data_IF_100402488523
#
_entry.id   IF_100402488523
#
_cell.length_a   1.000
_cell.length_b   1.000
_cell.length_c   1.000
_cell.angle_alpha   90.00
_cell.angle_beta   90.00
_cell.angle_gamma   90.00
#
_symmetry.space_group_name_H-M   'P 1'
#
loop_
_entity.id
_entity.type
_entity.pdbx_description
1 polymer ?
#
# COMPACT_ATOMS: atom_id res chain seq x y z
N UNK A 1 -6.67 2.94 19.68
CA UNK A 1 -5.45 2.52 20.33
C UNK A 1 -4.89 1.51 19.41
N UNK A 2 -3.74 1.08 19.29
CA UNK A 2 -3.07 -0.14 18.27
C UNK A 2 -1.83 -1.13 19.71
N UNK A 3 -2.46 -2.12 19.97
CA UNK A 3 -2.04 -3.08 20.66
C UNK A 3 -1.46 -4.00 20.03
N UNK A 4 -0.05 -4.41 20.44
CA UNK A 4 0.92 -5.27 19.47
C UNK A 4 1.70 -6.33 20.65
N UNK A 5 1.58 -7.51 20.34
CA UNK A 5 1.91 -8.33 21.12
C UNK A 5 3.09 -9.53 20.36
N UNK A 6 4.17 -9.52 20.70
CA UNK A 6 5.00 -10.62 19.83
C UNK A 6 5.92 -11.31 21.03
N UNK A 7 6.15 -12.65 20.30
CA UNK A 7 7.18 -13.60 21.42
C UNK A 7 8.34 -13.85 20.10
N UNK A 8 9.48 -14.10 20.65
CA UNK A 8 10.30 -13.93 20.10
C UNK A 8 11.30 -14.88 20.07
N UNK A 9 11.74 -15.83 19.44
CA UNK A 9 12.78 -17.15 19.92
C UNK A 9 14.04 -17.12 19.09
N UNK A 10 15.57 -17.09 19.94
CA UNK A 10 16.59 -17.02 18.90
C UNK A 10 17.65 -18.12 19.36
N UNK A 11 18.22 -18.99 18.61
CA UNK A 11 19.44 -19.78 19.16
C UNK A 11 19.84 -20.13 18.21
N UNK A 12 21.56 -20.23 18.72
CA UNK A 12 22.26 -20.69 17.45
C UNK A 12 23.28 -21.99 18.19
N UNK A 13 23.26 -22.74 17.02
CA UNK A 13 23.59 -24.16 17.64
C UNK A 13 24.39 -24.81 17.03
N UNK A 14 25.95 -25.26 17.29
CA UNK A 14 26.75 -26.47 16.62
C UNK A 14 27.76 -24.57 15.73
N UNK A 15 27.22 -23.79 16.50
CA UNK A 15 27.87 -22.54 15.80
C UNK A 15 27.40 -22.11 14.49
N UNK A 16 27.22 -23.13 13.57
CA UNK A 16 26.49 -23.25 12.17
C UNK A 16 25.32 -22.88 11.87
N UNK A 17 24.24 -23.07 13.23
CA UNK A 17 22.58 -23.02 12.69
C UNK A 17 22.43 -22.18 13.14
N UNK A 18 21.78 -21.09 12.79
CA UNK A 18 21.12 -19.69 13.29
C UNK A 18 19.67 -19.88 13.15
N UNK A 19 19.16 -19.67 13.74
CA UNK A 19 17.34 -19.92 13.76
C UNK A 19 16.96 -18.84 14.56
N UNK A 20 16.11 -18.06 13.99
CA UNK A 20 15.12 -17.06 14.19
C UNK A 20 13.72 -17.01 14.23
N UNK A 21 12.94 -17.13 15.37
CA UNK A 21 11.36 -17.01 14.94
C UNK A 21 10.94 -15.31 15.60
N UNK A 22 9.66 -15.89 14.50
CA UNK A 22 8.85 -14.30 15.89
C UNK A 22 7.14 -14.58 15.36
N UNK A 23 7.02 -14.48 16.06
CA UNK A 23 5.39 -14.66 16.68
C UNK A 23 4.61 -13.45 17.00
N UNK A 24 3.63 -12.99 16.36
CA UNK A 24 3.29 -11.73 16.92
C UNK A 24 1.63 -11.89 16.62
N UNK A 25 0.71 -10.97 17.17
CA UNK A 25 -0.84 -10.03 17.01
C UNK A 25 -0.57 -9.02 17.15
N UNK A 26 -1.51 -8.03 16.13
CA UNK A 26 -1.93 -6.71 16.34
C UNK A 26 -3.36 -6.39 16.74
N UNK A 27 -3.56 -5.81 17.20
CA UNK A 27 -5.33 -5.18 17.21
C UNK A 27 -5.17 -4.05 17.24
N UNK A 28 -5.81 -2.75 15.88
CA UNK A 28 -6.16 -2.01 16.04
C UNK A 28 -7.64 -1.26 15.87
N UNK A 29 -7.86 -0.32 16.51
CA UNK A 29 -8.95 0.11 16.85
C UNK A 29 -8.80 2.04 16.50
N UNK A 30 -9.67 2.12 15.70
CA UNK A 30 -9.72 3.61 15.33
C UNK A 30 -10.58 4.36 15.20
N UNK A 31 -11.45 5.08 15.71
CA UNK A 31 -12.25 6.48 15.92
C UNK A 31 -12.02 7.53 15.32
N UNK A 32 -12.41 7.74 14.28
CA UNK A 32 -12.55 9.24 13.56
C UNK A 32 -13.56 10.15 13.48
N UNK A 33 -13.50 11.58 13.91
CA UNK A 33 -14.43 11.72 13.76
C UNK A 33 -13.76 13.30 13.11
N UNK A 34 -14.54 14.11 12.05
CA UNK A 34 -14.54 15.11 11.26
C UNK A 34 -15.91 15.82 11.08
N UNK A 35 -15.17 17.12 11.61
CA UNK A 35 -16.39 18.17 11.55
C UNK A 35 -15.66 19.37 10.55
N UNK A 36 -16.20 19.06 9.43
CA UNK A 36 -16.73 20.38 8.86
C UNK A 36 -17.17 21.69 8.88
N UNK A 37 -16.86 22.63 8.93
CA UNK A 37 -17.77 24.43 8.83
C UNK A 37 -17.60 24.90 7.37
N UNK A 38 -18.68 24.94 6.53
CA UNK A 38 -18.26 26.15 5.79
C UNK A 38 -19.18 28.19 6.00
N UNK A 39 -17.89 28.27 6.23
CA UNK A 39 -18.41 29.57 5.63
C UNK A 39 -19.25 30.61 4.91
N UNK A 40 -19.82 31.27 4.62
CA UNK A 40 -20.70 31.93 3.83
C UNK A 40 -20.49 33.38 3.58
N UNK A 41 -20.39 34.46 2.43
CA UNK A 41 -20.16 35.41 2.22
C UNK A 41 -19.45 36.35 3.01
N UNK A 42 -17.83 35.48 2.45
CA UNK A 42 -16.60 35.91 2.95
C UNK A 42 -16.61 37.44 2.91
N UNK A 43 -15.74 38.37 3.78
CA UNK A 43 -15.63 39.79 3.18
C UNK A 43 -14.78 40.26 3.30
N UNK A 44 -13.61 40.43 2.10
CA UNK A 44 -12.21 40.10 2.11
C UNK A 44 -11.79 41.64 2.44
N UNK A 45 -12.71 43.08 2.49
CA UNK A 45 -12.79 44.17 2.62
C UNK A 45 -12.08 43.85 4.50
N UNK A 46 -13.36 43.31 5.02
CA UNK A 46 -13.15 43.26 6.59
C UNK A 46 -12.23 42.25 7.23
N UNK A 47 -10.85 42.30 6.92
CA UNK A 47 -10.13 40.96 7.58
C UNK A 47 -10.09 40.13 7.31
N UNK A 48 -11.03 39.17 6.21
CA UNK A 48 -11.65 37.95 5.83
C UNK A 48 -12.39 37.20 7.01
N UNK A 49 -13.11 37.71 7.27
CA UNK A 49 -14.42 37.46 7.79
C UNK A 49 -15.03 37.08 7.14
N UNK A 50 -16.23 35.75 8.11
CA UNK A 50 -17.43 34.94 7.10
C UNK A 50 -18.16 36.03 7.21
N UNK A 51 -19.52 36.34 7.10
CA UNK A 51 -21.54 36.56 7.34
C UNK A 51 -21.39 35.96 8.30
N UNK A 52 -21.75 36.40 9.08
CA UNK A 52 -22.91 35.79 10.34
C UNK A 52 -24.24 36.10 10.00
N UNK A 53 -24.60 36.55 8.98
CA UNK A 53 -25.81 36.81 8.97
C UNK A 53 -27.53 35.63 8.42
N UNK A 54 -27.95 35.65 8.96
CA UNK A 54 -28.97 35.03 9.20
C UNK A 54 -29.69 34.56 7.90
N UNK A 55 -29.92 35.47 7.11
CA UNK A 55 -30.58 35.42 6.04
C UNK A 55 -29.88 34.47 4.82
N UNK A 56 -28.70 34.98 4.92
CA UNK A 56 -27.31 34.24 3.79
C UNK A 56 -27.67 32.64 4.48
N UNK A 57 -27.53 32.14 5.93
CA UNK A 57 -27.32 31.10 6.18
C UNK A 57 -28.90 30.19 6.01
N UNK A 58 -29.82 30.45 6.02
CA UNK A 58 -30.77 30.50 5.79
C UNK A 58 -31.43 30.06 4.22
N UNK A 59 -30.78 31.03 3.56
CA UNK A 59 -30.24 31.20 1.77
C UNK A 59 -30.16 29.71 1.61
N UNK A 60 -28.65 29.64 2.20
CA UNK A 60 -27.66 28.42 1.90
C UNK A 60 -28.82 26.80 2.41
N UNK A 61 -29.18 27.03 3.31
CA UNK A 61 -29.86 25.98 3.83
C UNK A 61 -30.76 25.33 2.41
N UNK A 62 -31.39 26.45 2.40
CA UNK A 62 -32.64 26.35 1.54
C UNK A 62 -32.32 25.45 0.02
N UNK A 63 -31.09 26.33 0.16
CA UNK A 63 -30.64 25.63 -1.43
C UNK A 63 -29.37 24.48 -1.44
N UNK A 64 -29.50 23.51 -0.29
CA UNK A 64 -28.75 22.42 0.08
C UNK A 64 -27.78 22.69 0.43
N UNK A 65 -27.17 23.87 0.51
CA UNK A 65 -25.34 24.20 0.84
C UNK A 65 -25.24 23.76 2.52
N UNK A 66 -24.24 22.87 2.89
CA UNK A 66 -24.21 22.67 4.04
C UNK A 66 -23.48 23.71 4.48
N UNK A 67 -23.53 23.87 6.05
CA UNK A 67 -22.77 24.86 6.51
C UNK A 67 -22.04 23.71 7.90
N UNK A 68 -22.13 22.55 8.15
CA UNK A 68 -21.96 22.17 9.28
C UNK A 68 -22.16 20.55 8.39
N UNK A 69 -20.86 19.56 8.35
CA UNK A 69 -20.92 18.06 8.21
C UNK A 69 -19.85 17.27 9.65
N UNK A 70 -20.07 15.97 9.63
CA UNK A 70 -20.00 15.60 10.58
C UNK A 70 -19.58 14.08 10.00
N UNK A 71 -18.49 14.06 9.78
CA UNK A 71 -18.10 11.98 9.47
C UNK A 71 -17.69 11.43 10.65
N UNK A 72 -18.01 10.66 10.77
CA UNK A 72 -18.01 9.49 11.41
C UNK A 72 -17.35 7.81 10.84
N UNK A 73 -16.01 7.90 10.90
CA UNK A 73 -15.25 6.20 10.75
C UNK A 73 -14.88 5.96 11.71
N UNK A 74 -15.44 4.05 11.95
CA UNK A 74 -14.62 3.32 12.41
C UNK A 74 -14.16 2.28 11.83
N UNK A 75 -12.88 2.30 12.05
CA UNK A 75 -11.28 1.53 11.58
C UNK A 75 -10.88 0.34 12.98
N UNK A 76 -11.56 -1.05 12.51
CA UNK A 76 -11.19 -2.12 13.19
C UNK A 76 -10.29 -2.88 12.31
N UNK A 77 -9.36 -3.36 13.14
CA UNK A 77 -8.46 -4.21 11.85
C UNK A 77 -7.26 -5.04 13.28
N UNK A 78 -7.68 -6.51 12.76
CA UNK A 78 -6.69 -7.21 13.50
C UNK A 78 -5.83 -8.00 12.62
N UNK A 79 -4.30 -8.55 13.03
CA UNK A 79 -3.38 -9.06 12.21
C UNK A 79 -2.84 -10.04 13.41
N UNK A 80 -2.30 -11.61 12.72
CA UNK A 80 -1.45 -12.08 12.86
C UNK A 80 -0.30 -12.50 12.08
N UNK A 81 0.61 -12.70 12.70
CA UNK A 81 1.87 -13.09 11.74
C UNK A 81 3.13 -13.71 12.20
N UNK A 82 3.77 -14.36 11.80
CA UNK A 82 5.21 -15.35 11.93
C UNK A 82 6.12 -14.83 10.61
N UNK A 83 6.81 -14.76 11.09
CA UNK A 83 8.76 -14.60 10.79
C UNK A 83 9.34 -15.81 10.93
N UNK A 84 10.06 -16.25 10.33
CA UNK A 84 11.24 -17.60 10.20
C UNK A 84 12.05 -17.64 9.46
N UNK A 85 13.17 -16.93 10.47
CA UNK A 85 14.45 -16.58 9.43
C UNK A 85 15.62 -18.41 9.82
N UNK A 86 16.19 -18.61 8.91
CA UNK A 86 17.04 -19.85 9.31
C UNK A 86 18.57 -19.27 8.29
N UNK A 87 19.33 -19.61 9.08
CA UNK A 87 20.66 -19.56 8.36
C UNK A 87 22.03 -20.84 8.77
N UNK A 88 22.14 -21.31 7.83
CA UNK A 88 23.32 -22.13 7.82
C UNK A 88 24.83 -22.17 7.22
N UNK A 89 25.80 -22.14 8.23
CA UNK A 89 27.22 -21.41 8.40
C UNK A 89 27.65 -20.22 7.24
N UNK A 90 26.77 -19.55 8.08
CA UNK A 90 26.61 -18.15 7.09
C UNK A 90 26.84 -17.96 5.78
N UNK A 91 26.38 -19.02 5.27
CA UNK A 91 26.29 -19.41 3.61
C UNK A 91 25.14 -19.28 2.98
N UNK A 92 24.09 -20.18 3.26
CA UNK A 92 22.67 -20.06 3.22
C UNK A 92 21.78 -19.61 4.20
N UNK A 93 20.75 -18.69 3.78
CA UNK A 93 19.53 -18.04 4.66
C UNK A 93 18.10 -17.96 3.34
N UNK A 94 17.58 -18.49 4.63
CA UNK A 94 16.04 -18.70 4.04
C UNK A 94 15.17 -18.25 5.03
N UNK A 95 14.26 -17.12 4.86
CA UNK A 95 13.22 -16.43 5.56
C UNK A 95 12.15 -16.63 4.73
N UNK A 96 11.25 -16.83 5.63
CA UNK A 96 9.48 -16.70 5.66
C UNK A 96 9.16 -16.18 6.39
N UNK A 97 7.64 -15.46 5.77
CA UNK A 97 6.71 -14.38 6.59
C UNK A 97 5.68 -14.98 5.94
N UNK A 98 4.73 -14.88 6.86
CA UNK A 98 3.10 -14.94 6.62
C UNK A 98 2.35 -13.90 7.69
N UNK A 99 1.19 -13.55 6.83
CA UNK A 99 0.82 -12.58 7.65
C UNK A 99 -1.01 -12.51 7.61
N UNK A 100 -2.23 -12.88 8.46
CA UNK A 100 -2.96 -12.83 8.12
C UNK A 100 -3.93 -11.68 8.86
N UNK A 101 -4.26 -10.76 7.92
CA UNK A 101 -4.88 -9.44 7.94
C UNK A 101 -6.10 -9.66 7.95
N UNK A 102 -7.44 -8.85 8.81
CA UNK A 102 -9.01 -8.44 8.93
C UNK A 102 -9.51 -6.91 9.09
N UNK A 103 -10.02 -6.77 8.45
CA UNK A 103 -10.58 -5.51 8.57
C UNK A 103 -12.24 -5.00 8.44
N UNK A 104 -12.87 -4.73 9.13
CA UNK A 104 -14.54 -4.56 9.13
C UNK A 104 -14.64 -3.39 7.80
N UNK A 105 -13.87 -2.93 6.80
CA UNK A 105 -13.93 -2.05 5.82
C UNK A 105 -14.10 -2.38 4.82
N UNK A 106 -13.44 -4.18 5.11
CA UNK A 106 -13.82 -4.99 3.49
C UNK A 106 -15.52 -5.19 3.51
N UNK A 107 -15.74 -6.05 2.57
CA UNK A 107 -17.42 -6.84 2.22
C UNK A 107 -17.39 -7.60 3.47
N UNK A 108 -19.02 -8.14 3.12
CA UNK A 108 -19.68 -8.89 4.90
C UNK A 108 -19.28 -9.86 4.55
N UNK A 109 -18.67 -10.80 3.53
CA UNK A 109 -18.33 -11.90 2.84
C UNK A 109 -16.71 -12.40 4.04
N UNK A 110 -16.67 -13.62 4.92
CA UNK A 110 -15.40 -13.57 5.78
C UNK A 110 -14.30 -13.55 4.76
N UNK A 111 -14.16 -14.27 3.76
CA UNK A 111 -13.56 -14.55 2.78
C UNK A 111 -13.15 -12.60 1.84
N UNK A 112 -13.32 -12.15 1.76
CA UNK A 112 -13.30 -10.84 1.33
C UNK A 112 -12.87 -10.10 3.01
N UNK A 113 -12.90 -10.17 3.72
CA UNK A 113 -12.22 -9.64 4.94
C UNK A 113 -10.76 -9.98 5.45
N UNK A 114 -10.75 -11.76 5.32
CA UNK A 114 -9.49 -11.90 6.02
C UNK A 114 -8.30 -12.45 4.94
N UNK A 115 -7.23 -11.84 4.79
CA UNK A 115 -6.40 -12.19 3.57
C UNK A 115 -4.87 -12.74 3.91
N UNK A 116 -4.46 -13.69 3.35
CA UNK A 116 -3.01 -13.81 3.99
C UNK A 116 -2.13 -13.57 2.84
N UNK A 117 -1.26 -12.45 3.23
CA UNK A 117 0.06 -12.33 3.17
C UNK A 117 0.90 -13.05 3.26
N UNK A 118 2.15 -13.55 2.08
CA UNK A 118 3.41 -14.17 2.67
C UNK A 118 4.28 -13.79 1.98
N UNK A 119 5.34 -13.99 2.20
CA UNK A 119 7.43 -13.81 1.47
C UNK A 119 7.82 -15.24 2.41
N UNK A 120 8.38 -15.54 0.66
CA UNK A 120 9.98 -16.35 0.77
C UNK A 120 10.71 -16.07 0.44
N UNK A 121 12.08 -15.83 0.94
CA UNK A 121 12.94 -15.25 0.49
C UNK A 121 14.84 -15.96 0.84
N UNK A 122 15.53 -16.90 -0.49
CA UNK A 122 16.44 -17.22 0.18
C UNK A 122 17.78 -16.41 -0.09
N UNK A 123 18.86 -16.55 0.30
CA UNK A 123 20.04 -16.01 0.19
C UNK A 123 21.34 -17.03 0.44
N UNK A 124 22.41 -16.80 -0.61
CA UNK A 124 23.56 -17.63 -1.33
C UNK A 124 24.69 -16.87 -0.74
N UNK A 125 25.28 -16.90 0.22
CA UNK A 125 26.57 -16.16 0.44
C UNK A 125 27.58 -16.86 -0.19
N UNK A 126 28.32 -16.93 -1.26
CA UNK A 126 28.99 -17.32 -2.44
C UNK A 126 30.15 -17.24 -2.01
N UNK A 127 30.94 -15.98 -1.49
CA UNK A 127 31.90 -15.65 -1.29
C UNK A 127 32.52 -16.37 0.09
N UNK A 128 31.57 -16.66 1.29
CA UNK A 128 32.33 -17.99 2.16
C UNK A 128 32.15 -18.86 1.50
N UNK A 129 31.89 -19.70 0.48
CA UNK A 129 32.46 -20.93 -0.15
C UNK A 129 33.95 -21.17 -0.01
N UNK A 130 34.65 -22.43 0.28
CA UNK A 130 36.20 -22.48 0.28
C UNK A 130 36.26 -22.36 -1.28
N UNK A 131 35.77 -22.37 -2.41
CA UNK A 131 36.37 -22.43 -3.70
C UNK A 131 36.55 -20.94 -4.20
N UNK A 132 35.97 -19.96 -3.36
CA UNK A 132 35.66 -18.50 -3.34
C UNK A 132 36.81 -18.17 -2.81
N UNK A 133 37.96 -18.81 -2.21
CA UNK A 133 38.78 -18.28 -1.45
C UNK A 133 40.30 -17.91 -2.48
N UNK A 134 40.35 -18.70 -3.45
CA UNK A 134 41.57 -18.16 -4.63
C UNK A 134 41.49 -17.10 -5.63
N UNK A 135 40.09 -16.38 -4.91
CA UNK A 135 39.28 -15.25 -6.12
C UNK A 135 39.84 -13.98 -5.22
N UNK A 136 41.63 -13.44 -5.27
CA UNK A 136 41.90 -12.52 -4.17
C UNK A 136 41.34 -11.52 -4.60
N UNK A 137 40.54 -11.18 -5.58
CA UNK A 137 39.83 -9.42 -6.29
C UNK A 137 38.33 -9.85 -5.97
N UNK A 138 38.06 -10.66 -5.48
CA UNK A 138 36.36 -10.53 -5.17
C UNK A 138 36.04 -10.80 -3.56
N UNK A 139 35.87 -10.11 -2.80
CA UNK A 139 35.47 -9.99 -1.57
C UNK A 139 34.16 -10.65 -0.49
N UNK A 140 33.51 -10.42 -1.77
CA UNK A 140 32.41 -10.61 -1.21
C UNK A 140 31.32 -11.08 -2.37
N UNK A 141 30.66 -12.41 -2.78
CA UNK A 141 29.39 -12.39 -3.64
C UNK A 141 28.23 -12.96 -3.36
N UNK A 142 27.01 -12.00 -3.25
CA UNK A 142 25.78 -13.50 -2.55
C UNK A 142 24.34 -12.95 -3.82
N UNK A 143 23.88 -14.01 -3.73
CA UNK A 143 22.59 -14.52 -4.31
C UNK A 143 21.69 -14.29 -3.48
N UNK A 144 20.83 -13.06 -4.06
CA UNK A 144 19.30 -13.20 -3.19
C UNK A 144 18.20 -13.34 -4.33
N UNK A 145 17.06 -14.58 -3.60
CA UNK A 145 15.94 -14.62 -4.57
C UNK A 145 14.60 -14.57 -3.60
N UNK A 146 13.18 -13.61 -4.25
CA UNK A 146 12.42 -13.94 -3.21
C UNK A 146 11.42 -13.96 -3.94
N UNK A 147 10.38 -14.17 -3.23
CA UNK A 147 9.00 -14.98 -3.75
C UNK A 147 7.79 -14.25 -2.39
N UNK A 148 6.35 -13.51 -2.84
CA UNK A 148 5.86 -13.28 -1.75
C UNK A 148 4.72 -12.46 -2.62
N UNK A 149 3.14 -12.94 -2.14
CA UNK A 149 1.91 -12.12 -2.34
C UNK A 149 1.90 -11.13 -1.20
N UNK A 150 1.48 -9.15 -1.87
CA UNK A 150 1.30 -8.65 -1.37
C UNK A 150 0.26 -8.27 -0.87
N UNK A 151 -0.76 -7.89 -0.15
CA UNK A 151 -2.38 -6.76 -0.55
C UNK A 151 -2.04 -5.96 0.40
N UNK A 152 -3.11 -5.04 -0.44
CA UNK A 152 -3.54 -3.61 -0.25
C UNK A 152 -4.94 -3.28 0.20
N UNK A 153 -5.45 -2.61 1.03
CA UNK A 153 -6.50 -2.16 1.18
C UNK A 153 -6.97 -0.95 0.74
N UNK A 154 -7.59 -0.65 -0.14
CA UNK A 154 -8.41 0.55 -0.36
C UNK A 154 -8.67 1.38 0.95
N UNK A 155 -8.40 2.86 0.56
CA UNK A 155 -8.70 4.10 1.61
C UNK A 155 -10.28 3.91 1.46
N UNK A 156 -11.19 3.52 0.39
CA UNK A 156 -12.42 3.98 0.28
C UNK A 156 -13.19 3.25 -0.35
N UNK A 157 -12.77 2.06 0.19
CA UNK A 157 -14.13 0.49 0.16
C UNK A 157 -15.53 0.38 0.87
N UNK A 158 -16.84 0.88 0.00
CA UNK A 158 -17.78 0.60 0.72
C UNK A 158 -18.24 -0.45 0.40
N UNK A 159 -18.40 -1.33 0.86
CA UNK A 159 -18.69 -3.14 0.86
C UNK A 159 -20.18 -2.59 0.98
N UNK A 160 -20.91 -1.83 1.64
CA UNK A 160 -22.23 -1.66 2.21
C UNK A 160 -23.05 -0.69 1.79
N UNK A 161 -24.28 0.16 1.39
CA UNK A 161 -24.82 0.82 1.31
C UNK A 161 -24.28 1.72 2.75
N UNK A 162 -24.61 3.37 1.84
CA UNK A 162 -24.40 4.05 2.74
C UNK A 162 -25.71 5.09 2.25
N UNK A 163 -26.48 5.30 3.50
CA UNK A 163 -27.29 6.08 3.67
C UNK A 163 -27.53 7.45 4.10
N UNK A 164 -28.00 8.55 3.35
CA UNK A 164 -28.01 9.68 4.21
C UNK A 164 -29.09 10.36 4.15
N UNK A 165 -29.70 11.49 5.23
CA UNK A 165 -30.62 12.01 5.17
C UNK A 165 -30.65 13.06 4.64
N UNK A 166 -31.75 12.76 3.32
CA UNK A 166 -32.35 14.22 2.31
C UNK A 166 -33.45 14.83 2.41
N UNK A 167 -33.58 16.31 3.07
CA UNK A 167 -34.74 17.45 2.90
C UNK A 167 -35.19 17.53 1.45
N UNK A 168 -36.18 17.15 1.01
CA UNK A 168 -36.92 17.49 -0.37
C UNK A 168 -37.55 18.73 0.06
N UNK A 169 -37.89 19.66 -0.71
CA UNK A 169 -38.66 20.74 -0.85
C UNK A 169 -39.87 20.73 -1.70
N UNK A 170 -40.69 20.70 -1.41
CA UNK A 170 -42.10 20.44 -2.23
C UNK A 170 -42.44 21.74 -2.81
N UNK A 171 -43.41 22.15 -3.57
CA UNK A 171 -43.92 23.30 -4.50
C UNK A 171 -44.85 24.13 -3.46
N UNK A 172 -45.14 23.15 -2.52
CA UNK A 172 -45.77 23.73 -1.22
C UNK A 172 -44.83 24.36 -0.16
N UNK A 173 -44.04 24.49 -0.11
CA UNK A 173 -42.75 24.53 0.74
C UNK A 173 -42.99 24.29 1.92
N UNK A 174 -43.26 22.58 2.30
CA UNK A 174 -43.11 21.92 3.02
C UNK A 174 -41.73 21.55 2.84
N UNK A 175 -40.92 21.01 4.29
CA UNK A 175 -39.89 20.07 4.01
C UNK A 175 -40.00 18.87 4.30
N UNK A 176 -40.14 18.20 3.22
CA UNK A 176 -40.10 16.44 3.96
C UNK A 176 -38.30 15.97 3.89
N UNK A 177 -38.23 15.20 5.42
CA UNK A 177 -36.96 14.19 5.60
C UNK A 177 -37.21 13.25 5.09
N UNK A 178 -36.38 12.77 3.99
CA UNK A 178 -35.88 11.58 3.56
C UNK A 178 -35.24 10.80 3.69
N UNK A 179 -34.83 9.48 3.26
CA UNK A 179 -33.44 8.69 3.19
C UNK A 179 -33.21 8.68 2.06
N UNK A 180 -32.30 8.93 1.42
CA UNK A 180 -31.35 9.09 0.03
C UNK A 180 -30.66 8.09 0.24
N UNK A 181 -30.23 6.64 -1.10
CA UNK A 181 -28.91 6.04 -1.34
C UNK A 181 -27.76 7.33 -1.68
N UNK A 182 -26.63 7.37 -1.12
CA UNK A 182 -25.42 7.98 -1.13
C UNK A 182 -24.62 6.97 -1.67
N UNK A 183 -24.51 6.05 -1.31
CA UNK A 183 -23.64 5.23 -2.43
C UNK A 183 -24.26 3.59 -2.36
N UNK A 184 -24.35 2.95 -3.33
CA UNK A 184 -24.92 1.73 -3.21
C UNK A 184 -23.75 0.27 -2.78
N UNK A 185 -22.77 0.77 -2.73
CA UNK A 185 -22.28 0.04 -2.19
C UNK A 185 -21.74 -0.95 -2.72
N UNK A 186 -20.34 -1.98 -3.23
CA UNK A 186 -20.05 -3.32 -3.42
C UNK A 186 -19.58 -4.47 -2.56
N UNK A 187 -21.04 -5.08 -2.50
CA UNK A 187 -20.17 -6.48 -1.64
C UNK A 187 -19.20 -7.59 -2.18
N UNK A 188 -18.69 -7.54 -3.79
CA UNK A 188 -17.44 -8.01 -4.31
C UNK A 188 -16.43 -7.66 -4.03
N UNK A 189 -16.24 -5.91 -3.62
CA UNK A 189 -15.02 -5.61 -3.76
C UNK A 189 -14.33 -6.66 -2.29
N UNK A 190 -12.91 -6.90 -3.02
CA UNK A 190 -11.91 -7.13 -2.50
C UNK A 190 -10.60 -6.95 -1.94
N UNK A 191 -9.31 -6.94 -1.20
CA UNK A 191 -8.59 -6.63 -1.54
C UNK A 191 -7.62 -6.87 -2.99
N UNK A 192 -6.55 -5.18 -3.38
CA UNK A 192 -6.01 -5.46 -3.97
C UNK A 192 -4.85 -6.06 -3.86
N UNK A 193 -3.92 -7.53 -4.78
CA UNK A 193 -3.05 -8.46 -4.50
C UNK A 193 -1.85 -8.16 -5.59
N UNK A 194 -0.53 -8.26 -5.27
CA UNK A 194 0.14 -8.35 -5.91
C UNK A 194 1.09 -9.34 -5.61
N UNK A 195 1.30 -10.00 -6.73
CA UNK A 195 2.42 -11.39 -6.59
C UNK A 195 4.02 -10.24 -7.33
N UNK A 196 4.66 -10.28 -6.17
CA UNK A 196 6.63 -9.88 -6.53
C UNK A 196 7.23 -11.34 -6.63
N UNK A 197 8.31 -10.96 -7.51
CA UNK A 197 9.43 -12.19 -7.71
C UNK A 197 10.61 -11.19 -7.90
N UNK A 198 11.73 -11.17 -7.05
CA UNK A 198 12.60 -10.67 -6.61
C UNK A 198 14.15 -11.67 -6.98
N UNK A 199 14.59 -10.88 -7.73
CA UNK A 199 16.11 -11.75 -7.78
C UNK A 199 17.18 -10.34 -7.98
N UNK A 200 18.28 -10.96 -7.42
CA UNK A 200 19.53 -10.11 -7.23
C UNK A 200 20.80 -10.50 -6.87
N UNK A 201 22.14 -9.98 -6.63
CA UNK A 201 23.04 -9.96 -6.42
C UNK A 201 24.01 -8.95 -5.73
N UNK A 202 24.81 -9.18 -5.28
CA UNK A 202 25.38 -8.09 -4.40
C UNK A 202 27.08 -8.86 -4.74
N UNK A 203 28.22 -7.69 -4.86
CA UNK A 203 29.18 -7.72 -5.67
C UNK A 203 30.30 -7.58 -5.19
N UNK A 204 31.38 -7.14 -4.23
CA UNK A 204 32.21 -6.41 -3.38
C UNK A 204 33.42 -6.85 -3.49
N UNK A 205 34.34 -6.12 -4.55
CA UNK A 205 35.10 -6.19 -5.16
C UNK A 205 37.11 -5.32 -4.55
N UNK A 206 38.04 -5.48 -4.83
CA UNK A 206 39.09 -5.03 -4.62
C UNK A 206 39.33 -4.55 -3.25
N UNK A 207 38.96 -5.15 -2.56
CA UNK A 207 39.70 -5.24 -0.80
C UNK A 207 38.40 -4.00 -0.57
N UNK A 208 36.90 -4.24 -0.75
CA UNK A 208 36.01 -3.10 -0.74
C UNK A 208 35.85 -1.85 -1.52
N UNK A 209 36.48 -1.47 -1.96
CA UNK A 209 36.87 -0.76 -3.51
C UNK A 209 35.33 -0.27 -4.17
N UNK A 210 35.02 -1.21 -4.32
CA UNK A 210 33.89 -1.15 -5.48
C UNK A 210 32.58 -2.32 -5.05
N UNK A 211 31.72 -2.01 -4.69
CA UNK A 211 30.79 -2.39 -4.65
C UNK A 211 29.54 -2.12 -5.63
N UNK A 212 29.06 -3.47 -6.28
CA UNK A 212 28.20 -3.39 -7.08
C UNK A 212 26.99 -4.57 -6.75
N UNK A 213 25.56 -3.77 -7.04
CA UNK A 213 24.46 -4.26 -6.53
C UNK A 213 23.38 -4.33 -7.90
N UNK A 214 22.65 -5.38 -8.04
CA UNK A 214 21.61 -5.30 -8.95
C UNK A 214 20.57 -6.39 -8.30
N UNK A 215 19.28 -6.14 -8.76
CA UNK A 215 18.24 -5.78 -8.34
C UNK A 215 17.15 -6.32 -9.64
N UNK A 216 16.98 -7.44 -10.29
CA UNK A 216 15.50 -7.52 -11.25
C UNK A 216 14.14 -7.95 -10.44
N UNK A 217 13.13 -7.44 -10.92
CA UNK A 217 12.15 -7.18 -10.25
C UNK A 217 10.94 -7.87 -11.56
N UNK A 218 9.71 -8.40 -10.99
CA UNK A 218 8.73 -8.90 -11.65
C UNK A 218 7.48 -8.66 -10.91
N UNK A 219 6.43 -7.89 -10.64
CA UNK A 219 4.89 -7.61 -10.42
C UNK A 219 3.78 -7.67 -10.63
N UNK A 220 3.01 -8.73 -10.34
CA UNK A 220 1.63 -8.98 -10.97
C UNK A 220 0.87 -8.32 -10.22
N UNK A 221 0.32 -6.88 -10.21
CA UNK A 221 -0.79 -6.88 -9.41
C UNK A 221 -2.23 -6.83 -10.01
N UNK A 222 -3.41 -7.56 -9.10
CA UNK A 222 -4.46 -7.82 -9.80
C UNK A 222 -5.52 -7.81 -8.68
N UNK A 223 -7.01 -7.39 -9.33
CA UNK A 223 -7.91 -6.82 -8.38
C UNK A 223 -7.61 -5.49 -7.88
N UNK A 224 -7.20 -4.62 -8.75
CA UNK A 224 -7.02 -3.41 -8.52
C UNK A 224 -8.50 -2.70 -8.37
N UNK A 225 -8.63 -1.98 -7.96
CA UNK A 225 -9.69 -1.22 -7.30
C UNK A 225 -9.70 0.31 -8.44
N UNK A 226 -10.48 0.57 -9.21
CA UNK A 226 -11.05 1.38 -9.82
C UNK A 226 -12.41 2.59 -10.15
N UNK A 227 -12.66 3.06 -10.23
CA UNK A 227 -14.21 3.24 -10.74
C UNK A 227 -14.59 2.86 -12.10
N UNK A 228 -15.80 2.22 -12.08
CA UNK A 228 -16.39 1.66 -13.13
C UNK A 228 -17.58 2.59 -13.53
N UNK A 229 -18.19 2.42 -14.85
CA UNK A 229 -19.44 3.02 -15.21
C UNK A 229 -20.07 1.73 -15.31
N UNK A 230 -21.33 2.13 -14.35
CA UNK A 230 -22.73 1.06 -14.72
C UNK A 230 -23.81 1.76 -14.84
N UNK A 231 -24.90 1.00 -15.11
CA UNK A 231 -26.15 1.09 -15.95
C UNK A 231 -26.75 2.52 -15.56
N UNK A 232 -26.64 2.73 -14.25
CA UNK A 232 -27.38 3.91 -13.73
C UNK A 232 -28.63 3.14 -13.48
N UNK A 233 -28.95 1.53 -13.41
CA UNK A 233 -30.19 1.33 -12.69
C UNK A 233 -29.77 1.12 -11.10
N UNK A 234 -30.58 1.97 -10.20
CA UNK A 234 -30.40 1.88 -8.45
C UNK A 234 -29.85 3.24 -8.51
N UNK A 235 -29.83 4.09 -9.48
CA UNK A 235 -29.32 5.59 -9.03
C UNK A 235 -28.21 6.03 -9.31
N UNK A 236 -26.94 4.86 -8.86
CA UNK A 236 -25.74 5.16 -9.43
C UNK A 236 -25.24 4.69 -10.93
N UNK A 237 -24.65 5.84 -11.27
CA UNK A 237 -23.44 5.89 -12.72
C UNK A 237 -22.00 5.44 -12.71
N UNK A 238 -21.89 5.40 -11.17
CA UNK A 238 -20.38 4.95 -10.97
C UNK A 238 -20.11 3.85 -9.85
N UNK A 239 -19.62 3.18 -9.50
CA UNK A 239 -19.21 2.43 -8.69
C UNK A 239 -17.82 1.68 -8.45
N UNK A 240 -17.37 2.08 -7.38
CA UNK A 240 -15.90 0.89 -7.16
C UNK A 240 -15.97 -0.30 -7.17
N UNK A 241 -14.95 -1.14 -8.53
CA UNK A 241 -15.17 -2.23 -7.85
C UNK A 241 -13.47 -2.51 -8.69
N UNK A 242 -12.71 -3.65 -8.15
CA UNK A 242 -12.17 -4.54 -8.89
C UNK A 242 -12.12 -5.05 -9.95
N UNK A 243 -11.81 -4.38 -10.53
CA UNK A 243 -11.52 -4.22 -12.11
C UNK A 243 -10.05 -3.78 -13.40
N UNK A 244 -9.00 -4.13 -12.46
CA UNK A 244 -7.72 -3.54 -13.13
C UNK A 244 -6.82 -4.59 -12.68
N UNK A 245 -6.11 -5.19 -13.76
CA UNK A 245 -4.80 -5.83 -13.83
C UNK A 245 -3.41 -5.26 -14.34
N UNK A 246 -2.25 -5.49 -13.30
CA UNK A 246 -1.18 -4.70 -13.73
C UNK A 246 -0.01 -5.64 -14.05
N UNK A 247 0.91 -5.24 -14.89
CA UNK A 247 1.95 -6.11 -14.82
C UNK A 247 3.01 -4.88 -14.74
N UNK A 248 4.31 -5.29 -13.96
CA UNK A 248 5.09 -4.14 -13.61
C UNK A 248 6.27 -5.10 -13.53
N UNK A 249 7.60 -4.67 -14.12
CA UNK A 249 8.87 -5.32 -14.58
C UNK A 249 10.06 -4.55 -14.65
N UNK A 250 11.11 -4.43 -14.09
CA UNK A 250 12.30 -3.96 -13.89
C UNK A 250 13.60 -3.85 -13.16
N UNK A 251 14.28 -3.13 -13.45
CA UNK A 251 15.83 -3.38 -12.59
C UNK A 251 16.61 -2.46 -12.12
N UNK A 252 17.08 -2.31 -11.13
CA UNK A 252 18.13 -1.26 -10.54
C UNK A 252 19.25 -1.79 -10.37
N UNK A 253 20.07 -1.26 -10.56
CA UNK A 253 21.72 -0.96 -10.69
C UNK A 253 22.51 0.14 -10.05
N UNK A 254 23.28 -0.36 -9.20
CA UNK A 254 24.19 0.35 -7.83
C UNK A 254 25.37 0.36 -8.18
N UNK A 255 26.22 1.11 -8.84
CA UNK A 255 27.51 0.82 -8.19
C UNK A 255 28.14 1.97 -7.35
N UNK A 256 29.02 1.26 -6.60
CA UNK A 256 29.70 2.54 -5.52
C UNK A 256 31.37 2.14 -5.20
N UNK A 257 31.92 3.12 -5.45
CA UNK A 257 33.54 2.95 -6.31
C UNK A 257 34.39 4.31 -4.93
N UNK A 258 35.24 3.52 -3.79
CA UNK A 258 36.30 4.59 -3.52
C UNK A 258 37.67 4.46 -4.58
N UNK A 259 37.60 4.93 -5.52
CA UNK A 259 38.54 4.84 -6.61
C UNK A 259 39.99 5.24 -6.16
N UNK A 260 39.89 6.03 -4.74
CA UNK A 260 41.19 6.99 -4.47
C UNK A 260 41.08 6.64 -3.06
N UNK A 261 42.05 6.15 -2.21
CA UNK A 261 41.82 6.24 -0.71
C UNK A 261 43.55 5.94 -0.13
N UNK A 262 43.61 7.42 0.38
CA UNK A 262 44.89 7.69 0.97
C UNK A 262 44.88 8.02 2.44
N UNK A 263 46.18 8.22 2.93
CA UNK A 263 46.21 8.95 4.46
C UNK A 263 45.17 10.20 4.70
N UNK A 264 45.04 11.32 3.96
CA UNK A 264 44.76 12.08 4.13
C UNK A 264 43.68 12.49 2.76
N UNK A 265 43.05 12.11 2.03
CA UNK A 265 42.17 12.10 0.95
C UNK A 265 41.71 10.62 0.75
N UNK A 266 40.27 11.05 0.56
CA UNK A 266 39.73 9.64 0.07
C UNK A 266 38.08 10.28 -1.30
N UNK A 267 38.31 9.66 -2.19
CA UNK A 267 37.63 9.61 -3.36
C UNK A 267 36.36 8.87 -3.10
N UNK A 268 35.16 9.01 -2.81
CA UNK A 268 34.25 7.82 -2.82
C UNK A 268 32.73 8.31 -3.99
N UNK A 269 32.36 7.48 -4.61
CA UNK A 269 31.56 8.06 -6.19
C UNK A 269 30.20 6.88 -5.81
N UNK A 270 28.98 6.98 -6.14
CA UNK A 270 27.56 6.18 -6.21
C UNK A 270 27.74 6.40 -7.75
N UNK A 271 26.92 5.54 -8.16
CA UNK A 271 25.96 5.86 -9.18
C UNK A 271 24.67 4.77 -9.13
N UNK A 272 23.53 5.34 -9.12
CA UNK A 272 22.57 4.24 -9.29
C UNK A 272 21.56 4.57 -10.79
N UNK A 273 20.85 3.44 -10.73
CA UNK A 273 20.38 3.49 -12.13
C UNK A 273 19.29 2.66 -11.87
N UNK A 274 17.90 3.10 -11.97
CA UNK A 274 16.22 2.20 -12.37
C UNK A 274 16.24 2.08 -13.47
N UNK A 275 15.39 1.20 -13.96
CA UNK A 275 14.58 1.16 -14.93
C UNK A 275 13.34 0.38 -14.75
N UNK A 276 12.12 0.86 -14.82
CA UNK A 276 10.59 -0.06 -14.81
C UNK A 276 10.05 0.76 -16.03
N UNK A 277 9.08 -1.22 -16.28
CA UNK A 277 8.07 -0.92 -17.26
C UNK A 277 7.10 -1.34 -16.55
N UNK A 278 5.62 -0.79 -16.90
CA UNK A 278 4.33 -0.75 -16.48
C UNK A 278 3.30 -0.62 -17.31
N UNK A 279 2.29 -2.02 -17.44
CA UNK A 279 1.69 -2.72 -18.35
C UNK A 279 0.16 -2.96 -18.02
N UNK A 280 -0.80 -2.30 -18.39
CA UNK A 280 -1.97 -2.34 -17.72
C UNK A 280 -2.30 -3.99 -18.67
N UNK A 281 -2.97 -4.89 -18.10
CA UNK A 281 -2.97 -6.14 -18.51
C UNK A 281 -4.68 -6.60 -18.72
N UNK A 282 -5.32 -5.95 -18.21
CA UNK A 282 -6.91 -6.07 -18.32
C UNK A 282 -7.34 -4.97 -17.82
N UNK A 283 -8.39 -4.42 -17.98
CA UNK A 283 -9.08 -3.06 -17.23
C UNK A 283 -10.62 -3.37 -18.14
N UNK A 284 -11.89 -3.30 -16.88
CA UNK A 284 -13.20 -2.90 -16.94
C UNK A 284 -13.52 -1.02 -18.17
N UNK A 285 -12.30 -0.47 -17.65
CA UNK A 285 -12.55 0.92 -18.10
C UNK A 285 -12.35 1.08 -19.78
N UNK A 286 -13.29 1.93 -20.46
CA UNK A 286 -12.54 1.76 -21.55
C UNK A 286 -11.80 2.90 -21.94
N UNK A 287 -10.81 3.14 -22.39
CA UNK A 287 -9.70 4.41 -22.57
C UNK A 287 -11.04 5.48 -23.33
N UNK A 288 -11.16 6.49 -22.55
CA UNK A 288 -11.55 8.24 -23.12
C UNK A 288 -10.31 8.17 -23.78
N UNK A 289 -10.96 9.52 -24.87
CA UNK A 289 -10.17 9.80 -25.90
C UNK A 289 -9.22 10.67 -25.13
N UNK A 290 -9.91 11.69 -23.95
CA UNK A 290 -9.10 12.51 -23.18
C UNK A 290 -8.00 12.13 -22.57
N UNK A 291 -8.33 10.58 -22.22
CA UNK A 291 -7.30 10.02 -21.39
C UNK A 291 -5.99 9.45 -22.07
N UNK A 292 -6.07 9.07 -23.33
CA UNK A 292 -5.41 9.09 -24.57
C UNK A 292 -4.45 10.47 -25.30
N UNK A 293 -5.24 11.36 -25.07
CA UNK A 293 -4.09 12.41 -25.47
C UNK A 293 -3.47 13.51 -24.56
N UNK A 294 -3.95 13.01 -23.24
CA UNK A 294 -3.18 13.60 -22.30
C UNK A 294 -3.95 15.17 -21.61
N UNK A 295 -5.40 15.28 -21.97
CA UNK A 295 -6.03 16.48 -21.78
C UNK A 295 -6.51 16.28 -20.69
#
# INVERSE_FOLDING_TARGET
YDIRNSVSFSKIWNEKHEFNALLGQQIKYSDRQTNSNTGYGFQYDMGGTVSMNYLIMKQMIEQNFDYYSRALTYDRFTAFYANVDYTYDRRYSISGTVRYDGSNTMANSSSARWLPTWNISGKWNIGNEAFMKDFVWLDALALRAGVGLTASMPPLSNATPIFINSNTTRPSTDIESGIEIYTLGNSDLTWEKSYQSNFGFDATFLKGRLDFSFDYFIRNSFDLLSVIKVSGIGGERYKWANSADLSASGFDITLSGKPIVTKDFMWSSSFTMGYSKNEIKNSMQQPQINTLVGI
#
